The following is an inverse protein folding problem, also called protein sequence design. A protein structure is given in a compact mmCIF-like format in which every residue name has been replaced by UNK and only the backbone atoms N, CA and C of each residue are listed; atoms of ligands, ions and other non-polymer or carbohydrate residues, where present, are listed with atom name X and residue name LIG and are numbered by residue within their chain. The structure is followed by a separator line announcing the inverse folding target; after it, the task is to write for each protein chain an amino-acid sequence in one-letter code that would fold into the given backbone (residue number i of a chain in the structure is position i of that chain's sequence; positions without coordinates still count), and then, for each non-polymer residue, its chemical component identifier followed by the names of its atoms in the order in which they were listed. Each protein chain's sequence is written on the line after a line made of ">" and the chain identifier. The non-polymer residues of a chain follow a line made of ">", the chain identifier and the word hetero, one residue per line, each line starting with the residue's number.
data_IF_091626532200
#
_entry.id   IF_091626532200
#
_cell.length_a   1.000
_cell.length_b   1.000
_cell.length_c   1.000
_cell.angle_alpha   90.00
_cell.angle_beta   90.00
_cell.angle_gamma   90.00
#
_symmetry.space_group_name_H-M   'P 1'
#
loop_
_entity.id
_entity.type
_entity.pdbx_description
1 polymer ?
#
# COMPACT_ATOMS: atom_id res chain seq x y z
N UNK A 1 9.09 -7.14 -13.14
CA UNK A 1 8.20 -5.73 -13.22
C UNK A 1 8.14 -5.50 -11.87
N UNK A 2 7.08 -4.19 -12.30
CA UNK A 2 6.96 -3.35 -11.03
C UNK A 2 5.22 -4.06 -10.41
N UNK A 3 5.33 -4.10 -8.98
CA UNK A 3 4.26 -4.75 -8.33
C UNK A 3 3.70 -3.84 -7.53
N UNK A 4 2.22 -3.80 -7.62
CA UNK A 4 1.67 -2.90 -6.59
C UNK A 4 1.05 -3.58 -5.06
N UNK A 5 1.30 -2.77 -4.16
CA UNK A 5 0.71 -3.26 -3.28
C UNK A 5 -0.55 -2.77 -1.99
N UNK A 6 -1.56 -3.57 -1.73
CA UNK A 6 -2.78 -2.22 -1.23
C UNK A 6 -1.96 -2.37 0.59
N UNK A 7 -2.17 -1.01 1.45
CA UNK A 7 -1.83 -1.36 2.66
C UNK A 7 -3.03 -0.78 2.81
N UNK A 8 -4.06 -1.44 3.99
CA UNK A 8 -5.24 -0.45 4.64
C UNK A 8 -4.92 -0.91 6.17
N UNK A 9 -5.94 0.15 7.01
CA UNK A 9 -5.85 -0.01 8.47
C UNK A 9 -4.60 0.58 9.10
N UNK A 10 -4.17 1.82 7.86
CA UNK A 10 -3.37 2.77 8.73
C UNK A 10 -3.78 3.92 9.66
N UNK A 11 -2.91 3.87 10.07
CA UNK A 11 -3.14 5.50 11.26
C UNK A 11 -3.17 6.41 10.53
N UNK A 12 -4.43 7.18 10.64
CA UNK A 12 -4.37 8.87 10.05
C UNK A 12 -3.24 10.10 9.76
N UNK A 13 -2.10 9.25 10.60
CA UNK A 13 -1.19 10.38 11.06
C UNK A 13 -0.04 10.00 9.77
N UNK A 14 0.05 8.65 9.58
CA UNK A 14 0.91 8.12 8.62
C UNK A 14 1.11 8.59 7.53
N UNK A 15 2.51 8.79 7.60
CA UNK A 15 2.43 9.92 5.65
C UNK A 15 3.34 9.27 5.34
N UNK A 16 3.76 9.49 3.85
CA UNK A 16 3.93 8.68 2.98
C UNK A 16 5.21 8.45 3.11
N UNK A 17 6.39 8.93 3.36
CA UNK A 17 7.76 8.90 3.72
C UNK A 17 7.97 7.48 4.72
N UNK A 18 7.18 7.76 5.97
CA UNK A 18 7.05 6.14 7.02
C UNK A 18 6.51 5.10 6.08
N UNK A 19 5.64 5.11 5.34
CA UNK A 19 5.05 3.69 4.57
C UNK A 19 6.41 3.31 3.13
N UNK A 20 7.18 4.12 2.95
CA UNK A 20 7.62 4.10 1.42
C UNK A 20 9.07 3.92 2.51
N UNK A 21 9.30 3.89 3.66
CA UNK A 21 10.60 3.54 3.64
C UNK A 21 10.26 1.90 5.17
N UNK A 22 9.18 1.53 5.59
CA UNK A 22 8.57 0.64 5.96
C UNK A 22 9.22 -0.62 4.76
N UNK A 23 8.41 -0.52 3.49
CA UNK A 23 8.50 -0.89 2.25
C UNK A 23 10.13 -1.19 2.00
N UNK A 24 10.72 0.19 1.70
CA UNK A 24 12.13 0.07 1.28
C UNK A 24 13.26 -1.12 1.72
N UNK A 25 12.78 -1.40 3.01
CA UNK A 25 13.63 -2.83 4.04
C UNK A 25 13.48 -3.97 2.91
N UNK A 26 12.96 -4.22 1.89
CA UNK A 26 12.24 -5.10 0.97
C UNK A 26 12.81 -4.95 0.06
N UNK A 27 13.28 -4.25 -0.53
CA UNK A 27 13.78 -3.83 -1.86
C UNK A 27 13.08 -1.90 -2.31
N UNK A 28 13.65 -2.16 -3.51
CA UNK A 28 13.55 -0.64 -4.18
C UNK A 28 11.87 -0.50 -4.56
N UNK A 29 11.40 0.91 -3.53
CA UNK A 29 9.86 1.40 -3.82
C UNK A 29 10.34 2.37 -5.14
N UNK A 30 9.09 2.20 -5.93
CA UNK A 30 9.02 2.90 -7.16
C UNK A 30 7.80 3.95 -7.11
N UNK A 31 6.56 3.87 -5.73
CA UNK A 31 6.06 5.04 -5.74
C UNK A 31 5.50 4.33 -4.54
N UNK A 32 4.55 5.62 -3.71
CA UNK A 32 3.92 5.66 -2.80
C UNK A 32 2.63 6.64 -2.44
N UNK A 33 1.58 5.99 -2.64
CA UNK A 33 0.33 7.12 -2.36
C UNK A 33 -0.15 6.37 -1.28
N UNK A 34 -0.79 7.66 -0.45
CA UNK A 34 -1.56 7.79 0.55
C UNK A 34 -2.72 8.20 0.11
N UNK A 35 -4.18 7.74 0.35
CA UNK A 35 -5.24 8.31 -0.38
C UNK A 35 -5.95 8.83 0.71
N UNK A 36 -6.06 10.47 0.59
CA UNK A 36 -6.69 11.23 0.96
C UNK A 36 -7.95 11.71 0.96
N UNK A 37 -9.04 11.93 2.08
CA UNK A 37 -10.06 12.12 1.74
C UNK A 37 -10.65 14.19 1.23
N UNK A 38 -10.58 14.23 0.00
CA UNK A 38 -10.51 15.44 -0.85
C UNK A 38 -11.38 16.61 0.11
N UNK A 39 -12.09 16.34 1.24
CA UNK A 39 -13.03 17.52 1.29
C UNK A 39 -12.21 17.61 2.97
N UNK A 40 -11.44 16.76 3.60
CA UNK A 40 -11.18 16.88 5.36
C UNK A 40 -9.63 16.78 5.03
N UNK A 41 -8.96 16.42 3.83
CA UNK A 41 -7.40 16.05 3.79
C UNK A 41 -6.85 14.93 5.20
N UNK A 42 -8.10 14.54 5.29
CA UNK A 42 -7.13 13.00 6.23
C UNK A 42 -7.36 11.95 5.32
N UNK A 43 -6.34 11.19 5.84
CA UNK A 43 -6.22 9.89 5.32
C UNK A 43 -6.92 9.04 5.59
N UNK A 44 -7.49 8.43 4.70
CA UNK A 44 -8.47 7.40 4.47
C UNK A 44 -8.07 5.77 5.03
N UNK A 45 -7.08 6.17 5.51
CA UNK A 45 -6.45 4.75 6.07
C UNK A 45 -6.06 3.77 5.47
N UNK A 46 -5.73 4.34 4.09
CA UNK A 46 -5.21 3.38 3.23
C UNK A 46 -4.30 4.07 2.21
N UNK A 47 -3.59 3.37 1.84
CA UNK A 47 -2.67 3.56 0.26
C UNK A 47 -2.47 2.37 -0.43
N UNK A 48 -1.35 2.59 -1.34
CA UNK A 48 -0.63 1.70 -2.26
C UNK A 48 0.57 2.07 -2.35
N UNK A 49 1.44 0.88 -2.96
CA UNK A 49 3.20 1.04 -2.64
C UNK A 49 3.18 0.37 -3.96
N UNK A 50 4.11 0.57 -4.73
CA UNK A 50 4.61 0.02 -6.36
C UNK A 50 5.99 -0.30 -5.92
N UNK A 51 6.32 -1.26 -6.47
CA UNK A 51 7.59 -2.21 -5.73
C UNK A 51 8.32 -2.16 -6.93
N UNK A 52 9.66 -2.59 -7.53
CA UNK A 52 9.92 -2.72 -8.55
C UNK A 52 10.33 -4.08 -8.74
N UNK A 53 10.36 -4.97 -8.25
CA UNK A 53 10.94 -5.88 -8.09
C UNK A 53 9.61 -6.77 -7.61
N UNK A 54 8.97 -7.84 -7.95
CA UNK A 54 8.01 -8.88 -7.59
C UNK A 54 8.32 -9.23 -6.33
N UNK A 55 9.95 -10.00 -6.41
CA UNK A 55 9.90 -11.27 -5.32
C UNK A 55 9.78 -9.92 -4.07
N UNK A 56 10.21 -8.79 -4.03
CA UNK A 56 10.45 -7.59 -3.23
C UNK A 56 9.11 -7.60 -2.88
N UNK A 57 8.06 -7.42 -3.27
CA UNK A 57 6.82 -7.30 -3.09
C UNK A 57 5.95 -8.30 -2.52
N UNK A 58 6.26 -9.51 -2.79
CA UNK A 58 5.71 -10.82 -2.15
C UNK A 58 6.34 -10.64 -0.56
N UNK A 59 7.61 -10.61 -0.46
CA UNK A 59 8.26 -10.60 0.97
C UNK A 59 7.83 -9.61 1.59
N UNK A 60 7.47 -8.57 1.23
CA UNK A 60 6.86 -7.47 2.01
C UNK A 60 5.65 -7.86 2.48
N UNK A 61 4.66 -8.33 1.25
CA UNK A 61 3.14 -8.49 1.42
C UNK A 61 3.01 -9.50 2.53
N UNK A 62 4.28 -10.37 3.05
CA UNK A 62 4.46 -11.87 3.58
C UNK A 62 4.82 -11.19 4.78
N UNK A 63 5.68 -10.27 5.36
CA UNK A 63 6.27 -10.06 6.43
C UNK A 63 5.69 -8.47 7.17
N UNK A 64 4.63 -8.10 6.25
CA UNK A 64 3.84 -6.61 7.11
C UNK A 64 2.64 -6.66 6.96
N UNK A 65 1.80 -7.74 6.54
CA UNK A 65 0.65 -8.02 6.76
C UNK A 65 0.20 -8.32 8.71
N UNK A 66 -0.27 -7.96 8.93
CA UNK A 66 -1.03 -8.05 10.15
C UNK A 66 0.08 -7.49 11.52
N UNK A 67 1.52 -6.71 10.62
CA UNK A 67 2.31 -6.00 11.91
C UNK A 67 1.50 -4.77 12.14
N UNK A 68 2.56 -4.44 13.31
CA UNK A 68 1.76 -2.83 13.74
C UNK A 68 2.59 -1.96 13.51
N UNK A 69 1.80 -0.81 13.15
CA UNK A 69 2.73 0.38 12.39
C UNK A 69 1.81 1.68 13.30
N UNK A 70 2.66 2.43 14.13
CA UNK A 70 1.76 3.45 15.04
C UNK A 70 0.42 3.13 15.57
N UNK A 71 0.36 1.76 16.23
CA UNK A 71 -0.59 1.59 16.86
C UNK A 71 -1.56 0.32 16.62
N UNK A 72 -1.38 0.17 15.08
CA UNK A 72 -2.39 0.10 14.42
C UNK A 72 -1.60 -1.60 13.50
N UNK A 73 -2.78 -2.73 13.11
CA UNK A 73 -2.11 -3.95 12.67
C UNK A 73 -2.19 -3.75 11.10
N UNK A 74 -1.18 -3.77 10.23
CA UNK A 74 -1.41 -3.13 8.77
C UNK A 74 -1.88 -4.76 8.32
N UNK A 75 -3.18 -3.75 6.99
CA UNK A 75 -3.44 -4.85 6.56
C UNK A 75 -2.50 -4.89 4.78
N UNK A 76 -1.87 -5.81 4.56
CA UNK A 76 -0.85 -5.63 3.35
C UNK A 76 -1.63 -6.90 2.55
N UNK A 77 -2.25 -6.50 1.12
CA UNK A 77 -2.11 -7.43 0.33
C UNK A 77 -2.04 -7.25 -1.23
N UNK A 78 -1.75 -8.09 -2.04
CA UNK A 78 -1.33 -7.32 -3.22
C UNK A 78 -2.61 -6.95 -3.94
N UNK A 79 -2.30 -5.79 -4.76
CA UNK A 79 -3.23 -4.83 -4.92
C UNK A 79 -2.84 -4.65 -6.65
N UNK A 80 -4.61 -5.52 -7.43
CA UNK A 80 -4.42 -6.16 -8.45
C UNK A 80 -4.80 -4.78 -9.37
N UNK A 81 -4.05 -3.97 -10.55
CA UNK A 81 -4.11 -3.60 -11.99
C UNK A 81 -5.62 -4.27 -12.56
N UNK A 82 -6.49 -3.74 -12.40
CA UNK A 82 -7.80 -4.48 -12.99
C UNK A 82 -8.20 -3.53 -14.39
N UNK A 83 -8.49 -4.53 -15.50
CA UNK A 83 -8.91 -3.17 -16.38
C UNK A 83 -10.00 -2.56 -15.96
N UNK A 84 -10.53 -1.80 -16.68
CA UNK A 84 -11.54 -1.21 -16.35
C UNK A 84 -13.34 -2.09 -16.73
N UNK A 85 -13.92 -2.19 -15.83
CA UNK A 85 -14.82 -3.28 -16.05
C UNK A 85 -16.22 -3.20 -16.50
N UNK A 86 -15.23 -3.15 -16.20
CA UNK A 86 -15.99 -3.05 -16.33
C UNK A 86 -17.19 -2.99 -17.27
N UNK A 87 -17.09 -3.39 -17.36
CA UNK A 87 -17.66 -3.33 -17.66
C UNK A 87 -18.89 -4.13 -18.29
N UNK A 88 -18.63 -4.28 -18.29
CA UNK A 88 -19.43 -4.96 -18.47
C UNK A 88 -19.94 -5.71 -18.00
N UNK A 89 -20.27 -5.77 -17.89
CA UNK A 89 -20.98 -6.53 -16.79
C UNK A 89 -22.25 -6.06 -16.93
N UNK A 90 -22.05 -5.61 -17.56
CA UNK A 90 -22.65 -5.33 -17.46
C UNK A 90 -22.98 -5.53 -17.69
#
# INVERSE_FOLDING_TARGET
>A
MAKKIYVGNLNYNTTQDQLGELFAQFGDVRDVAIIYDRYTNQSKGFGFIEMVEEDAATAAISALNGTEMDGRALRVNEARERPPRDRNWN
#
